data_IF_336555545270
#
_entry.id   IF_336555545270
#
_cell.length_a   1.000
_cell.length_b   1.000
_cell.length_c   1.000
_cell.angle_alpha   90.00
_cell.angle_beta   90.00
_cell.angle_gamma   90.00
#
_symmetry.space_group_name_H-M   'P 1'
#
loop_
_entity.id
_entity.type
_entity.pdbx_description
1 polymer ?
#
# COMPACT_ATOMS: atom_id res chain seq x y z
N UNK A 1 -6.91 28.49 10.59
CA UNK A 1 -5.64 29.19 11.07
C UNK A 1 -5.33 27.56 11.37
N UNK A 2 -4.19 26.82 10.38
CA UNK A 2 -3.82 26.10 10.92
C UNK A 2 -2.32 26.05 12.44
N UNK A 3 -2.52 25.47 13.52
CA UNK A 3 -1.81 25.71 14.45
C UNK A 3 -0.64 25.06 14.07
N UNK A 4 0.56 25.86 14.47
CA UNK A 4 1.95 25.07 13.19
C UNK A 4 1.92 23.77 14.39
N UNK A 5 1.86 23.78 15.47
CA UNK A 5 1.50 22.78 16.42
C UNK A 5 1.41 21.20 15.98
N UNK A 6 0.11 21.82 14.72
CA UNK A 6 -0.66 20.25 13.83
C UNK A 6 0.01 19.70 13.14
N UNK A 7 0.69 21.10 12.41
CA UNK A 7 2.13 20.39 11.33
C UNK A 7 2.68 20.07 11.85
N UNK A 8 3.53 20.04 12.90
CA UNK A 8 4.63 19.42 13.41
C UNK A 8 4.35 18.30 13.72
N UNK A 9 2.99 18.22 14.59
CA UNK A 9 2.85 16.80 15.07
C UNK A 9 2.54 15.32 13.56
N UNK A 10 1.62 16.18 12.67
CA UNK A 10 1.66 15.38 11.65
C UNK A 10 3.51 15.45 10.59
N UNK A 11 4.28 16.01 11.04
CA UNK A 11 5.04 15.48 10.22
C UNK A 11 5.87 15.10 11.37
N UNK A 12 6.00 14.70 12.32
CA UNK A 12 6.32 13.94 13.46
C UNK A 12 5.64 12.23 12.82
N UNK A 13 4.49 12.29 13.33
CA UNK A 13 3.85 10.58 12.86
C UNK A 13 4.25 10.58 11.17
N UNK A 14 4.79 11.32 10.09
CA UNK A 14 5.11 11.01 8.79
C UNK A 14 6.80 10.66 9.44
N UNK A 15 7.19 11.07 9.98
CA UNK A 15 8.87 10.74 10.47
C UNK A 15 8.88 9.47 11.23
N UNK A 16 8.10 9.16 11.82
CA UNK A 16 7.96 8.11 12.55
C UNK A 16 7.76 6.72 11.54
N UNK A 17 6.72 6.80 10.95
CA UNK A 17 6.43 5.88 9.78
C UNK A 17 7.19 5.64 8.94
N UNK A 18 7.76 6.50 8.33
CA UNK A 18 9.31 6.54 7.12
C UNK A 18 10.32 6.03 7.86
N UNK A 19 10.87 5.67 9.35
CA UNK A 19 11.57 5.41 9.86
C UNK A 19 11.21 4.01 9.94
N UNK A 20 10.18 4.03 10.66
CA UNK A 20 9.81 2.62 10.65
C UNK A 20 10.06 1.56 9.41
N UNK A 21 9.45 2.22 8.23
CA UNK A 21 9.63 1.43 7.24
C UNK A 21 10.96 1.35 6.68
N UNK A 22 11.95 2.65 6.77
CA UNK A 22 13.24 2.65 6.80
C UNK A 22 14.19 1.29 7.73
N UNK A 23 13.78 0.98 8.96
CA UNK A 23 13.89 -0.20 9.77
C UNK A 23 13.91 -1.40 9.10
N UNK A 24 12.45 -1.66 8.03
CA UNK A 24 12.29 -2.53 7.84
C UNK A 24 12.99 -3.16 6.49
N UNK A 25 13.44 -1.96 5.68
CA UNK A 25 14.03 -1.95 4.29
C UNK A 25 15.63 -1.75 4.88
N UNK A 26 15.73 -1.64 5.98
CA UNK A 26 17.65 -2.27 6.50
C UNK A 26 18.00 -3.33 6.66
N UNK A 27 16.67 -4.26 7.08
CA UNK A 27 16.95 -5.80 8.24
C UNK A 27 16.51 -6.31 6.30
N UNK A 28 15.78 -6.02 5.43
CA UNK A 28 16.21 -6.75 4.52
C UNK A 28 16.72 -6.93 3.58
N UNK A 29 17.49 -5.54 3.38
CA UNK A 29 18.63 -4.57 2.64
C UNK A 29 19.96 -5.55 2.60
N UNK A 30 20.86 -5.72 1.50
CA UNK A 30 21.57 -6.14 1.20
C UNK A 30 21.89 -7.50 1.44
N UNK A 31 20.46 -8.47 1.76
CA UNK A 31 20.32 -9.69 1.95
C UNK A 31 19.80 -10.60 0.74
N UNK A 32 19.33 -10.00 -0.41
CA UNK A 32 18.92 -10.49 -1.63
C UNK A 32 19.07 -11.67 -2.21
N UNK A 33 20.54 -11.74 -2.08
CA UNK A 33 20.78 -13.34 -2.52
C UNK A 33 20.58 -14.79 -1.87
N UNK A 34 19.74 -13.97 -0.54
CA UNK A 34 19.13 -14.89 0.60
C UNK A 34 18.16 -15.46 0.86
N UNK A 35 17.65 -14.82 -0.27
CA UNK A 35 15.69 -14.92 -0.58
C UNK A 35 15.32 -15.77 -1.58
N UNK A 36 14.70 -16.40 -1.41
CA UNK A 36 13.48 -17.15 -2.97
C UNK A 36 12.92 -15.87 -3.40
N UNK A 37 12.40 -16.33 -4.84
CA UNK A 37 12.12 -15.30 -5.22
C UNK A 37 10.73 -14.92 -5.22
N UNK A 38 9.80 -16.02 -4.49
CA UNK A 38 8.53 -15.70 -4.04
C UNK A 38 8.07 -14.88 -2.48
N UNK A 39 9.59 -15.05 -1.82
CA UNK A 39 9.89 -14.13 -0.31
C UNK A 39 9.99 -12.67 -1.12
N UNK A 40 11.15 -12.65 -1.73
CA UNK A 40 11.36 -11.15 -2.66
C UNK A 40 9.98 -10.39 -2.81
N UNK A 41 9.63 -11.51 -3.32
CA UNK A 41 7.71 -10.56 -3.92
C UNK A 41 6.92 -10.38 -3.10
N UNK A 42 6.88 -11.03 -1.83
CA UNK A 42 5.92 -10.36 -0.45
C UNK A 42 6.73 -9.45 0.15
N UNK A 43 8.17 -9.30 0.15
CA UNK A 43 8.70 -8.01 0.66
C UNK A 43 8.51 -7.03 -0.35
N UNK A 44 8.31 -7.10 -1.15
CA UNK A 44 8.15 -6.18 -2.43
C UNK A 44 6.49 -5.80 -2.67
N UNK A 45 5.48 -6.73 -2.17
CA UNK A 45 4.33 -6.37 -1.68
C UNK A 45 4.14 -5.51 -0.47
N UNK A 46 4.70 -5.88 0.28
CA UNK A 46 5.08 -5.45 1.87
C UNK A 46 5.24 -3.56 1.21
N UNK A 47 6.13 -3.65 1.16
CA UNK A 47 6.88 -2.12 0.76
C UNK A 47 5.84 -1.46 -0.13
N UNK A 48 5.46 -1.72 -1.39
CA UNK A 48 4.38 -1.19 -1.67
C UNK A 48 3.06 -1.30 -1.38
N UNK A 49 2.41 -1.62 -0.63
CA UNK A 49 1.59 -1.68 0.23
C UNK A 49 1.47 -0.43 1.46
N UNK A 50 2.57 -0.38 1.94
CA UNK A 50 2.95 0.42 2.92
C UNK A 50 3.13 1.85 2.29
N UNK A 51 3.64 2.14 0.99
CA UNK A 51 3.99 3.24 0.41
C UNK A 51 2.92 3.87 0.15
N UNK A 52 1.36 2.87 -0.82
CA UNK A 52 0.54 3.80 -0.93
C UNK A 52 -0.17 3.96 0.21
N UNK A 53 -0.21 3.94 1.77
CA UNK A 53 -1.00 3.96 2.53
C UNK A 53 -0.23 5.22 2.85
N UNK A 54 1.15 5.65 2.85
CA UNK A 54 1.91 6.98 3.42
C UNK A 54 1.57 7.89 2.25
N UNK A 55 1.44 7.83 0.88
CA UNK A 55 1.41 8.64 -0.14
C UNK A 55 0.30 9.07 -0.03
N UNK A 56 -1.30 8.08 0.60
CA UNK A 56 -2.50 8.76 0.81
C UNK A 56 -2.98 9.53 1.82
N UNK A 57 -2.18 9.32 2.90
CA UNK A 57 -2.27 10.07 3.84
C UNK A 57 -1.74 11.12 3.79
N UNK A 58 0.07 11.45 2.97
CA UNK A 58 0.59 12.98 2.94
C UNK A 58 -0.59 13.27 2.16
N UNK A 59 -0.67 12.71 0.69
CA UNK A 59 -1.68 13.49 -0.20
C UNK A 59 -2.98 14.43 1.03
N UNK A 60 -3.64 13.27 1.36
CA UNK A 60 -4.65 14.11 2.48
C UNK A 60 -4.03 15.70 3.44
N UNK A 61 -3.08 15.41 4.04
CA UNK A 61 -2.60 16.16 4.69
C UNK A 61 -1.77 17.88 4.08
N UNK A 62 -1.74 17.36 2.70
CA UNK A 62 -0.77 18.36 1.76
C UNK A 62 -2.22 19.29 1.01
N UNK A 63 -3.08 18.35 0.86
CA UNK A 63 -4.15 19.38 0.03
C UNK A 63 -5.01 20.15 1.24
N UNK A 64 -5.38 19.39 2.63
CA UNK A 64 -6.21 20.63 3.53
C UNK A 64 -4.96 21.39 4.32
N UNK A 65 -3.52 21.33 4.13
CA UNK A 65 -2.97 22.46 4.51
C UNK A 65 -2.82 23.29 3.21
N UNK A 66 -3.57 22.76 2.00
CA UNK A 66 -3.50 23.99 0.92
C UNK A 66 -5.07 24.60 1.25
N UNK A 67 -5.59 24.38 1.84
CA UNK A 67 -7.20 24.88 2.13
C UNK A 67 -7.82 24.23 0.82
N UNK A 68 -8.03 23.30 0.38
CA UNK A 68 -8.52 22.52 -0.84
C UNK A 68 -10.00 22.03 0.15
N UNK A 69 -11.03 22.16 -0.64
CA UNK A 69 -12.28 21.57 0.24
C UNK A 69 -11.82 19.95 0.35
N UNK A 70 -12.76 19.41 1.31
CA UNK A 70 -12.78 17.57 1.53
C UNK A 70 -13.19 17.34 0.83
N UNK A 71 -14.35 17.96 -0.28
CA UNK A 71 -14.41 17.11 -1.44
C UNK A 71 -13.06 16.97 -2.92
N UNK A 72 -12.41 18.12 -2.71
CA UNK A 72 -11.65 18.28 -3.67
C UNK A 72 -10.17 17.81 -3.16
N UNK A 73 -10.02 17.76 -2.04
CA UNK A 73 -8.82 16.75 -1.57
C UNK A 73 -9.45 15.40 -1.85
N UNK A 74 -10.39 14.77 -1.73
CA UNK A 74 -10.57 13.22 -1.87
C UNK A 74 -10.88 12.65 -3.14
N UNK A 75 -11.15 13.71 -3.83
CA UNK A 75 -10.96 13.28 -5.53
C UNK A 75 -9.56 13.06 -6.25
N UNK A 76 -8.75 14.60 -5.49
CA UNK A 76 -7.03 14.78 -6.05
C UNK A 76 -6.68 13.57 -5.67
N UNK A 77 -6.61 13.10 -4.06
CA UNK A 77 -5.76 12.01 -3.60
C UNK A 77 -6.17 10.66 -3.90
N UNK A 78 -7.30 10.38 -4.20
CA UNK A 78 -8.42 8.96 -4.82
C UNK A 78 -8.01 9.26 -6.64
N UNK A 79 -7.03 10.20 -7.71
CA UNK A 79 -6.43 10.30 -8.74
C UNK A 79 -5.34 9.47 -8.48
N UNK A 80 -4.60 10.42 -7.59
CA UNK A 80 -3.09 10.15 -7.08
C UNK A 80 -2.90 8.22 -6.95
N UNK A 81 -3.78 8.28 -5.69
CA UNK A 81 -3.66 7.17 -5.89
C UNK A 81 -4.26 5.56 -6.87
N UNK A 82 -5.63 6.09 -7.23
CA UNK A 82 -5.83 5.26 -8.28
C UNK A 82 -4.56 5.13 -9.28
N UNK A 83 -3.76 6.11 -9.91
CA UNK A 83 -2.90 5.92 -11.00
C UNK A 83 -1.06 5.01 -9.86
N UNK A 84 -0.72 5.32 -8.89
CA UNK A 84 -0.40 4.79 -8.23
C UNK A 84 -0.30 2.90 -7.64
N UNK A 85 -1.96 2.86 -7.73
CA UNK A 85 -2.44 1.71 -6.93
C UNK A 85 -2.49 0.97 -8.58
N UNK A 86 -2.94 1.30 -9.27
CA UNK A 86 -2.27 1.06 -10.70
C UNK A 86 -1.08 0.24 -11.41
N UNK A 87 -0.10 0.78 -11.14
CA UNK A 87 1.32 0.55 -10.97
C UNK A 87 1.72 -0.60 -10.08
N UNK A 88 1.32 -0.56 -8.70
CA UNK A 88 1.48 -1.98 -7.88
C UNK A 88 0.60 -3.13 -8.23
N UNK A 89 -0.75 -2.94 -9.38
CA UNK A 89 -1.51 -3.84 -9.61
C UNK A 89 -0.90 -4.48 -10.63
N UNK A 90 0.03 -4.24 -11.45
CA UNK A 90 0.78 -4.52 -12.65
C UNK A 90 2.08 -4.94 -12.24
N UNK A 91 2.63 -4.90 -11.44
CA UNK A 91 4.04 -5.33 -10.90
C UNK A 91 3.86 -6.82 -9.76
N UNK A 92 3.48 -6.51 -9.09
CA UNK A 92 3.65 -7.64 -7.93
C UNK A 92 2.24 -9.11 -8.65
N UNK A 93 1.40 -8.56 -8.75
CA UNK A 93 0.12 -9.48 -9.01
C UNK A 93 0.60 -10.35 -10.15
N UNK A 94 1.19 -9.52 -11.32
CA UNK A 94 1.87 -10.10 -12.36
C UNK A 94 3.00 -10.86 -12.48
N UNK A 95 3.77 -10.94 -11.82
CA UNK A 95 4.68 -11.80 -10.63
C UNK A 95 4.56 -12.54 -10.36
N UNK A 96 3.37 -12.88 -9.47
CA UNK A 96 3.13 -13.79 -8.73
C UNK A 96 2.38 -14.74 -9.82
N UNK A 97 1.74 -14.77 -10.84
CA UNK A 97 1.27 -15.29 -11.95
C UNK A 97 1.66 -16.15 -12.54
N UNK A 98 3.25 -14.90 -12.91
CA UNK A 98 4.36 -15.44 -13.36
C UNK A 98 4.88 -16.92 -13.04
N UNK A 99 5.09 -16.52 -11.22
CA UNK A 99 5.90 -17.71 -10.51
C UNK A 99 4.72 -18.88 -10.42
N UNK A 100 3.82 -18.50 -10.25
CA UNK A 100 2.70 -19.71 -10.10
C UNK A 100 2.63 -20.62 -11.30
N UNK A 101 3.08 -20.07 -12.58
CA UNK A 101 2.81 -20.82 -14.30
C UNK A 101 4.10 -21.23 -14.06
N UNK A 102 5.37 -20.88 -13.67
CA UNK A 102 6.37 -21.92 -13.75
C UNK A 102 6.86 -22.76 -12.85
N UNK A 103 5.49 -23.24 -11.61
CA UNK A 103 5.56 -24.27 -10.59
C UNK A 103 7.26 -24.12 -9.84
N UNK A 104 7.94 -22.98 -9.40
CA UNK A 104 8.52 -22.88 -8.46
C UNK A 104 7.91 -22.32 -6.90
N UNK A 105 6.79 -22.34 -7.32
CA UNK A 105 6.14 -21.73 -6.35
C UNK A 105 4.84 -22.74 -5.18
N UNK A 106 5.30 -23.03 -3.60
CA UNK A 106 4.60 -23.54 -2.65
C UNK A 106 3.75 -22.15 -2.51
N UNK A 107 3.10 -21.51 -3.36
CA UNK A 107 2.25 -20.08 -3.27
C UNK A 107 0.54 -21.03 -3.39
N UNK A 108 0.01 -21.14 -2.37
CA UNK A 108 -1.75 -21.27 -2.70
C UNK A 108 -2.32 -20.45 -3.08
N UNK A 109 -2.97 -21.28 -3.91
CA UNK A 109 -3.99 -20.73 -4.77
C UNK A 109 -4.81 -19.67 -3.99
N UNK A 110 -5.24 -19.99 -2.70
CA UNK A 110 -5.97 -18.97 -1.71
C UNK A 110 -4.88 -17.85 -1.55
N UNK A 111 -3.96 -17.68 -1.02
CA UNK A 111 -3.08 -16.37 -0.99
C UNK A 111 -3.34 -15.92 -2.35
N UNK A 112 -2.98 -16.19 -2.94
CA UNK A 112 -3.17 -15.39 -4.80
C UNK A 112 -4.38 -15.00 -4.83
N UNK A 113 -5.53 -15.41 -4.62
CA UNK A 113 -6.52 -15.02 -4.75
C UNK A 113 -6.97 -13.63 -3.97
N UNK A 114 -6.48 -13.90 -2.55
CA UNK A 114 -6.57 -12.80 -1.31
C UNK A 114 -5.73 -12.12 -1.49
N UNK A 115 -4.79 -12.16 -1.98
CA UNK A 115 -4.13 -10.83 -3.16
C UNK A 115 -4.80 -9.86 -4.40
N UNK A 116 -5.07 -11.20 -4.65
CA UNK A 116 -5.58 -10.63 -6.27
C UNK A 116 -7.29 -9.40 -6.03
N UNK A 117 -7.97 -9.91 -5.09
CA UNK A 117 -9.17 -9.24 -4.69
C UNK A 117 -8.69 -7.99 -4.33
N UNK A 118 -7.94 -7.78 -3.28
CA UNK A 118 -7.12 -6.21 -2.75
C UNK A 118 -7.16 -5.30 -3.64
N UNK A 119 -6.53 -6.19 -5.36
CA UNK A 119 -5.96 -5.54 -6.33
C UNK A 119 -7.53 -5.22 -7.13
N UNK A 120 -8.18 -6.29 -7.16
CA UNK A 120 -9.70 -6.15 -7.99
C UNK A 120 -10.27 -5.53 -7.12
N UNK A 121 -10.40 -5.28 -5.96
CA UNK A 121 -11.78 -4.14 -5.61
C UNK A 121 -11.70 -2.79 -5.46
N UNK A 122 -9.54 -2.66 -4.88
CA UNK A 122 -9.39 -1.11 -4.76
C UNK A 122 -9.57 -0.20 -6.15
N UNK A 123 -9.05 -0.78 -7.13
CA UNK A 123 -9.21 0.11 -8.24
C UNK A 123 -10.73 0.44 -9.20
N UNK A 124 -11.29 -0.12 -8.92
CA UNK A 124 -12.73 0.15 -8.98
C UNK A 124 -13.26 1.17 -8.02
N UNK A 125 -13.09 1.25 -6.92
CA UNK A 125 -13.22 1.97 -5.52
C UNK A 125 -12.77 3.31 -5.40
N UNK A 126 -11.69 3.35 -5.69
CA UNK A 126 -10.87 4.24 -6.02
C UNK A 126 -11.74 5.27 -7.18
N UNK A 127 -11.66 5.05 -8.50
CA UNK A 127 -12.49 5.15 -10.02
C UNK A 127 -13.96 5.72 -8.93
N UNK A 128 -14.56 4.82 -8.33
CA UNK A 128 -15.93 5.52 -8.12
C UNK A 128 -15.66 6.72 -7.03
N UNK A 129 -14.55 6.38 -6.06
CA UNK A 129 -14.66 7.43 -5.26
C UNK A 129 -14.02 8.87 -5.76
N UNK A 130 -12.84 8.82 -6.80
CA UNK A 130 -12.72 10.05 -7.76
C UNK A 130 -13.25 10.57 -8.40
N UNK A 131 -14.66 9.96 -8.98
CA UNK A 131 -15.49 10.82 -9.79
C UNK A 131 -16.80 10.90 -9.26
N UNK A 132 -17.18 10.00 -8.38
CA UNK A 132 -18.87 10.08 -7.67
C UNK A 132 -18.77 10.15 -6.27
N UNK A 133 -18.24 9.44 -5.69
CA UNK A 133 -18.12 9.74 -3.83
C UNK A 133 -17.84 10.50 -3.35
N UNK A 134 -16.25 11.25 -3.80
CA UNK A 134 -16.18 12.31 -3.34
C UNK A 134 -15.78 11.58 -1.07
N UNK A 135 -15.96 10.65 -0.95
CA UNK A 135 -15.88 10.31 0.19
C UNK A 135 -14.30 9.85 1.22
N UNK A 136 -14.35 10.21 2.40
CA UNK A 136 -13.43 9.45 2.98
C UNK A 136 -13.00 7.84 3.46
N UNK A 137 -14.40 7.24 3.48
CA UNK A 137 -14.38 6.00 4.00
C UNK A 137 -14.24 4.80 2.68
N UNK A 138 -14.27 5.23 1.38
CA UNK A 138 -13.30 4.01 -0.03
C UNK A 138 -11.91 4.23 0.12
N UNK A 139 -11.12 5.06 0.86
CA UNK A 139 -10.06 5.62 0.95
C UNK A 139 -9.26 4.63 2.47
N UNK A 140 -9.97 4.84 3.84
CA UNK A 140 -10.02 4.13 4.94
C UNK A 140 -9.88 2.63 4.60
N UNK A 141 -11.07 2.49 4.32
CA UNK A 141 -11.44 1.06 3.59
C UNK A 141 -10.38 0.06 2.79
N UNK A 142 -9.62 1.05 1.97
CA UNK A 142 -8.67 0.13 1.36
C UNK A 142 -7.08 0.62 2.05
N UNK A 143 -7.05 1.99 2.56
CA UNK A 143 -5.77 1.54 3.85
C UNK A 143 -5.77 0.72 4.71
N UNK A 144 -6.97 0.44 5.13
CA UNK A 144 -7.00 -1.02 6.26
C UNK A 144 -7.04 -2.63 6.01
N UNK A 145 -7.20 -2.56 4.70
CA UNK A 145 -7.44 -3.84 3.68
C UNK A 145 -5.74 -3.78 3.73
N UNK A 146 -4.82 -2.51 2.78
CA UNK A 146 -3.43 -2.68 2.65
C UNK A 146 -2.72 -3.14 3.80
N UNK A 147 -3.11 -2.29 4.90
CA UNK A 147 -2.44 -2.49 6.11
C UNK A 147 -2.61 -4.09 6.79
N UNK A 148 -3.63 -4.46 6.89
CA UNK A 148 -4.14 -6.09 7.39
C UNK A 148 -3.59 -6.60 6.66
N UNK A 149 -2.85 -6.71 5.11
CA UNK A 149 -2.56 -7.19 3.55
C UNK A 149 -1.57 -7.47 4.09
N UNK A 150 -0.29 -6.29 4.06
CA UNK A 150 1.09 -6.07 3.97
C UNK A 150 1.24 -6.61 5.64
N UNK A 151 0.58 -6.68 6.93
CA UNK A 151 1.04 -7.39 8.28
C UNK A 151 0.86 -9.05 8.04
N UNK A 152 -0.01 -9.73 6.77
CA UNK A 152 -0.01 -11.01 6.85
C UNK A 152 0.79 -10.97 6.04
N UNK A 153 1.48 -10.48 5.07
CA UNK A 153 2.70 -11.29 4.45
C UNK A 153 3.65 -10.84 5.24
N UNK A 154 4.17 -9.54 5.82
CA UNK A 154 5.13 -9.85 7.40
C UNK A 154 5.08 -10.87 8.15
N UNK A 155 4.08 -11.47 8.57
CA UNK A 155 4.00 -12.66 9.22
C UNK A 155 4.35 -14.09 8.62
N UNK A 156 3.88 -14.43 7.22
CA UNK A 156 4.32 -15.20 6.32
C UNK A 156 5.63 -15.03 6.09
N UNK A 157 6.43 -14.10 6.07
CA UNK A 157 7.77 -13.95 5.74
C UNK A 157 9.16 -14.49 6.91
N UNK A 158 7.88 -14.28 8.09
CA UNK A 158 8.66 -14.22 9.42
C UNK A 158 8.48 -15.99 10.01
N UNK A 159 7.53 -16.50 9.80
CA UNK A 159 6.95 -17.35 10.45
C UNK A 159 7.50 -18.37 9.32
N UNK A 160 7.93 -18.53 7.79
CA UNK A 160 7.98 -19.15 6.67
C UNK A 160 6.90 -20.33 6.38
N UNK A 161 5.69 -19.88 7.13
CA UNK A 161 4.24 -20.06 6.76
C UNK A 161 3.96 -19.84 4.83
N UNK A 162 3.66 -21.52 4.33
CA UNK A 162 3.65 -20.98 2.86
C UNK A 162 1.87 -21.32 2.70
#
# INVERSE_FOLDING_TARGET
>A
MIEHADTFYLLAEVAIAVAGFAGVATVFGGREKRFRDAELLRLRGLFQLSALVLAGCFGIASCQAAGLSNEQTMSLVSMILLVAYGLVVMDVPVKAIRLYRKKETTVSLGALTAAWSLYVFGLPLLTINAFLLRHEWPLILLFSLSILTAIWQFYRLVTKVN
#
